data_IF_685462116418
#
_entry.id   IF_685462116418
#
_cell.length_a   1.000
_cell.length_b   1.000
_cell.length_c   1.000
_cell.angle_alpha   90.00
_cell.angle_beta   90.00
_cell.angle_gamma   90.00
#
_symmetry.space_group_name_H-M   'P 1'
#
loop_
_entity.id
_entity.type
_entity.pdbx_description
1 polymer ?
#
# COMPACT_ATOMS: atom_id res chain seq x y z
N UNK A 1 0.10 15.29 -22.09
CA UNK A 1 0.34 13.98 -22.39
C UNK A 1 -0.82 13.23 -22.45
N UNK A 2 -1.37 12.53 -23.41
CA UNK A 2 -2.20 11.45 -23.85
C UNK A 2 -1.25 10.34 -23.33
N UNK A 3 -2.06 9.21 -22.15
CA UNK A 3 -1.09 7.99 -22.28
C UNK A 3 -1.02 7.25 -23.24
N UNK A 4 -0.54 6.45 -23.80
CA UNK A 4 -0.39 5.42 -25.01
C UNK A 4 -1.49 4.32 -24.58
N UNK A 5 -2.18 4.04 -24.95
CA UNK A 5 -3.21 2.82 -24.73
C UNK A 5 -2.72 1.43 -24.28
N UNK A 6 -1.33 1.64 -25.73
CA UNK A 6 -1.08 -0.10 -25.22
C UNK A 6 0.11 -0.10 -23.74
N UNK A 7 0.64 1.04 -24.29
CA UNK A 7 1.51 0.87 -22.45
C UNK A 7 0.80 1.54 -21.41
N UNK A 8 -0.20 1.59 -21.21
CA UNK A 8 -1.10 2.29 -20.33
C UNK A 8 -1.63 0.73 -19.84
N UNK A 9 -1.87 0.14 -20.78
CA UNK A 9 -2.63 -1.43 -20.33
C UNK A 9 -1.74 -2.52 -19.75
N UNK A 10 -0.20 -2.76 -20.89
CA UNK A 10 0.60 -3.17 -20.18
C UNK A 10 0.84 -3.06 -18.62
N UNK A 11 0.88 -1.23 -18.13
CA UNK A 11 1.03 -1.39 -17.42
C UNK A 11 -0.03 -1.69 -16.18
N UNK A 12 -0.98 -1.15 -16.09
CA UNK A 12 -2.11 -1.52 -15.46
C UNK A 12 -2.40 -3.22 -15.21
N UNK A 13 -1.99 -4.30 -16.63
CA UNK A 13 -1.78 -5.28 -16.56
C UNK A 13 -0.90 -5.97 -15.38
N UNK A 14 0.51 -5.32 -15.86
CA UNK A 14 1.04 -5.82 -14.99
C UNK A 14 1.30 -5.02 -12.98
N UNK A 15 0.40 -4.08 -12.82
CA UNK A 15 0.26 -3.64 -11.51
C UNK A 15 -0.89 -4.88 -10.96
N UNK A 16 -1.90 -5.25 -11.69
CA UNK A 16 -2.62 -5.86 -11.63
C UNK A 16 -1.60 -7.77 -11.37
N UNK A 17 -1.24 -8.13 -11.87
CA UNK A 17 -0.87 -8.83 -11.36
C UNK A 17 0.19 -8.84 -10.63
N UNK A 18 1.47 -7.99 -10.56
CA UNK A 18 2.33 -7.67 -9.38
C UNK A 18 1.11 -8.00 -8.11
N UNK A 19 -0.21 -6.86 -7.83
CA UNK A 19 -0.80 -6.99 -6.81
C UNK A 19 -1.67 -8.17 -6.38
N UNK A 20 -1.94 -8.78 -7.67
CA UNK A 20 -2.70 -10.18 -6.99
C UNK A 20 -2.26 -10.93 -6.51
N UNK A 21 -0.57 -11.28 -6.44
CA UNK A 21 0.16 -12.06 -6.29
C UNK A 21 0.71 -11.42 -4.48
N UNK A 22 1.02 -10.85 -4.42
CA UNK A 22 1.17 -9.93 -3.77
C UNK A 22 0.14 -9.99 -2.30
N UNK A 23 -1.25 -9.73 -2.76
CA UNK A 23 -2.27 -10.19 -2.28
C UNK A 23 -3.05 -11.54 -1.86
N UNK A 24 -2.39 -12.30 -2.64
CA UNK A 24 -2.59 -13.76 -1.72
C UNK A 24 -1.59 -14.25 -1.55
N UNK A 25 -0.30 -13.81 -1.27
CA UNK A 25 0.83 -13.88 -0.37
C UNK A 25 -0.01 -13.25 1.23
N UNK A 26 0.15 -12.44 1.25
CA UNK A 26 -0.46 -11.89 2.24
C UNK A 26 -1.48 -12.27 3.32
N UNK A 27 -2.53 -12.88 1.99
CA UNK A 27 -3.90 -13.42 2.43
C UNK A 27 -3.71 -14.65 3.23
N UNK A 28 -2.76 -15.57 2.58
CA UNK A 28 -2.26 -17.17 3.28
C UNK A 28 -1.28 -16.65 4.07
N UNK A 29 0.11 -15.69 4.10
CA UNK A 29 1.15 -15.82 4.84
C UNK A 29 1.20 -14.84 5.94
N UNK A 30 0.17 -13.39 5.79
CA UNK A 30 0.82 -12.34 6.68
C UNK A 30 1.67 -11.52 5.87
N UNK A 31 2.33 -11.92 5.63
CA UNK A 31 3.58 -11.15 4.36
C UNK A 31 3.66 -11.76 3.10
N UNK A 32 4.33 -10.73 2.63
CA UNK A 32 5.15 -10.90 0.88
C UNK A 32 6.84 -10.45 1.39
N UNK A 33 7.41 -11.78 0.58
CA UNK A 33 8.76 -11.25 0.66
C UNK A 33 9.35 -10.34 -0.46
N UNK A 34 10.82 -9.88 0.03
CA UNK A 34 11.24 -9.09 -0.43
C UNK A 34 11.55 -9.19 -2.07
N UNK A 35 12.08 -9.94 -2.32
CA UNK A 35 12.23 -10.95 -3.08
C UNK A 35 11.54 -10.31 -4.65
N UNK A 36 9.77 -10.82 -4.02
CA UNK A 36 8.57 -10.19 -4.90
C UNK A 36 9.04 -9.16 -5.24
N UNK A 37 8.80 -8.18 -4.71
CA UNK A 37 9.20 -6.42 -5.09
C UNK A 37 10.05 -5.74 -5.49
N UNK A 38 11.19 -6.94 -5.61
CA UNK A 38 12.83 -6.70 -6.57
C UNK A 38 12.29 -7.27 -7.61
N UNK A 39 11.44 -8.21 -8.00
CA UNK A 39 11.52 -8.56 -9.50
C UNK A 39 10.52 -7.43 -10.00
N UNK A 40 9.80 -7.35 -8.93
CA UNK A 40 8.22 -6.40 -9.67
C UNK A 40 8.68 -4.54 -10.44
N UNK A 41 9.67 -4.13 -9.74
CA UNK A 41 10.68 -3.14 -9.81
C UNK A 41 11.16 -3.31 -10.97
N UNK A 42 12.01 -3.89 -12.02
CA UNK A 42 12.22 -4.15 -12.91
C UNK A 42 11.13 -3.86 -14.10
N UNK A 43 10.07 -4.39 -14.07
CA UNK A 43 9.04 -4.54 -15.22
C UNK A 43 8.39 -2.76 -15.23
N UNK A 44 7.92 -2.33 -13.95
CA UNK A 44 7.96 -1.31 -13.68
C UNK A 44 8.73 0.03 -13.77
N UNK A 45 9.87 0.20 -14.25
CA UNK A 45 10.82 1.03 -14.15
C UNK A 45 11.09 1.22 -15.85
N UNK A 46 11.14 -0.66 -16.35
CA UNK A 46 11.35 -0.12 -17.68
C UNK A 46 10.21 0.67 -18.57
N UNK A 47 9.00 -0.39 -17.86
CA UNK A 47 7.62 0.83 -18.76
C UNK A 47 7.84 2.17 -18.20
N UNK A 48 8.04 2.78 -17.53
CA UNK A 48 8.25 4.38 -17.24
C UNK A 48 9.79 4.58 -18.22
N UNK A 49 10.74 4.23 -18.33
CA UNK A 49 11.76 4.07 -18.76
C UNK A 49 11.69 4.93 -20.50
N UNK A 50 10.62 3.42 -20.73
CA UNK A 50 9.95 3.02 -22.55
C UNK A 50 8.98 4.41 -22.57
N UNK A 51 8.44 4.88 -21.40
CA UNK A 51 7.17 5.52 -21.83
C UNK A 51 7.72 7.48 -21.90
N UNK A 52 8.86 7.11 -21.17
CA UNK A 52 9.25 8.80 -20.78
C UNK A 52 10.39 8.74 -22.38
N UNK A 53 10.91 7.80 -22.58
CA UNK A 53 11.47 7.96 -23.55
C UNK A 53 11.49 7.78 -25.18
N UNK A 54 9.50 7.54 -25.28
CA UNK A 54 9.04 7.47 -26.48
C UNK A 54 7.98 8.46 -26.62
N UNK A 55 7.94 9.47 -25.65
CA UNK A 55 7.62 10.31 -25.54
C UNK A 55 8.51 11.97 -25.38
N UNK A 56 9.74 11.63 -25.90
CA UNK A 56 11.37 12.35 -26.34
C UNK A 56 11.08 13.18 -25.44
N UNK A 57 10.71 13.02 -23.39
CA UNK A 57 10.32 14.38 -22.30
C UNK A 57 11.38 14.45 -22.12
N UNK A 58 12.80 14.27 -22.63
CA UNK A 58 14.61 14.87 -22.29
C UNK A 58 14.93 14.03 -21.12
N UNK A 59 16.14 14.50 -21.36
CA UNK A 59 17.51 13.41 -20.09
C UNK A 59 16.93 13.87 -18.78
N UNK A 60 16.51 15.07 -18.41
CA UNK A 60 16.11 15.15 -16.84
C UNK A 60 15.35 14.41 -16.80
N UNK A 61 13.91 14.33 -17.51
CA UNK A 61 12.97 13.63 -17.16
C UNK A 61 13.36 11.81 -17.01
N UNK A 62 14.40 11.29 -17.88
CA UNK A 62 14.87 10.07 -17.93
C UNK A 62 15.63 9.78 -16.52
N UNK A 63 16.35 10.64 -16.54
CA UNK A 63 16.88 10.43 -15.26
C UNK A 63 16.19 10.27 -13.74
N UNK A 64 15.30 11.31 -14.00
CA UNK A 64 14.55 11.50 -13.04
C UNK A 64 13.63 10.19 -12.48
N UNK A 65 13.42 9.13 -13.72
CA UNK A 65 12.75 8.14 -12.90
C UNK A 65 13.73 7.07 -12.54
N UNK A 66 15.44 7.01 -12.88
CA UNK A 66 16.15 6.39 -11.81
C UNK A 66 15.95 6.99 -10.26
N UNK A 67 15.80 8.31 -10.44
CA UNK A 67 15.73 9.22 -8.78
C UNK A 67 14.08 8.09 -7.82
N UNK A 68 13.50 7.63 -8.94
CA UNK A 68 12.66 6.78 -8.01
C UNK A 68 13.05 5.44 -7.63
N UNK A 69 13.55 4.65 -8.75
CA UNK A 69 14.31 3.59 -8.39
C UNK A 69 15.02 3.33 -7.30
N UNK A 70 15.82 4.58 -7.31
CA UNK A 70 16.72 4.84 -5.85
C UNK A 70 16.34 5.00 -5.00
N UNK A 71 14.84 5.50 -5.02
CA UNK A 71 14.09 5.64 -3.47
C UNK A 71 13.77 4.67 -2.98
N UNK A 72 12.85 3.95 -4.49
CA UNK A 72 12.29 2.59 -4.04
C UNK A 72 13.33 1.23 -3.35
N UNK A 73 14.26 1.39 -3.51
CA UNK A 73 15.71 0.65 -3.13
C UNK A 73 15.86 0.58 -1.63
N UNK A 74 15.73 1.66 -1.18
CA UNK A 74 15.73 2.32 0.40
C UNK A 74 14.78 0.93 1.13
N UNK A 75 14.07 0.66 0.86
CA UNK A 75 12.99 -0.25 1.71
C UNK A 75 13.80 -1.71 1.40
N UNK A 76 14.65 -2.33 0.82
CA UNK A 76 15.51 -2.91 1.06
C UNK A 76 17.13 -3.09 1.01
N UNK A 77 17.85 -1.90 1.16
CA UNK A 77 19.13 -1.81 0.88
C UNK A 77 19.55 -0.49 1.61
N UNK A 78 20.83 -0.58 2.62
CA UNK A 78 20.62 0.71 2.64
C UNK A 78 22.01 1.64 2.10
N UNK A 79 21.52 2.97 1.84
CA UNK A 79 22.43 3.28 0.44
C UNK A 79 23.80 3.30 0.76
N UNK A 80 24.60 2.53 0.11
CA UNK A 80 26.11 2.54 -0.13
C UNK A 80 26.77 4.11 0.58
N UNK A 81 27.93 4.10 1.10
CA UNK A 81 28.88 4.89 1.72
C UNK A 81 29.68 5.30 1.63
N UNK A 82 30.12 6.41 0.63
CA UNK A 82 30.40 6.54 -0.31
C UNK A 82 32.21 6.79 0.31
N UNK A 83 32.18 6.70 1.59
CA UNK A 83 33.77 6.64 1.73
C UNK A 83 34.37 5.29 2.25
N UNK A 84 33.72 4.43 1.80
CA UNK A 84 34.33 3.11 1.75
C UNK A 84 34.26 2.14 0.57
N UNK A 85 34.53 3.22 -0.97
CA UNK A 85 35.02 2.86 -2.06
C UNK A 85 35.34 1.66 -2.60
N UNK A 86 36.36 1.80 -1.94
CA UNK A 86 37.81 0.00 -2.40
C UNK A 86 37.32 -0.75 -1.87
N UNK A 87 36.34 -1.01 -1.22
CA UNK A 87 35.35 -2.38 -0.56
C UNK A 87 34.03 -2.51 -0.98
N UNK A 88 33.76 -1.98 -2.42
CA UNK A 88 32.36 -1.75 -2.89
C UNK A 88 32.40 -3.04 -3.33
N UNK A 89 31.01 -3.88 -3.33
CA UNK A 89 30.75 -4.98 -4.46
C UNK A 89 30.21 -4.73 -5.29
N UNK A 90 29.35 -5.40 -6.19
CA UNK A 90 28.89 -5.22 -7.85
C UNK A 90 27.56 -4.48 -7.20
N UNK A 91 26.96 -4.77 -6.18
CA UNK A 91 25.46 -3.98 -5.75
C UNK A 91 25.96 -2.74 -5.54
N UNK A 92 26.85 -2.61 -4.53
CA UNK A 92 26.81 -1.48 -3.92
C UNK A 92 27.21 -0.27 -5.74
N UNK A 93 28.20 -0.42 -6.35
CA UNK A 93 28.44 0.36 -7.64
C UNK A 93 27.56 0.21 -8.58
N UNK A 94 26.09 -0.74 -8.41
CA UNK A 94 24.94 -0.34 -9.25
C UNK A 94 24.32 0.46 -8.70
N UNK A 95 23.75 -0.05 -7.35
CA UNK A 95 23.02 1.25 -6.64
C UNK A 95 23.38 2.85 -6.61
N UNK A 96 24.85 2.64 -6.82
CA UNK A 96 25.43 4.02 -6.72
C UNK A 96 25.53 4.66 -7.62
N UNK A 97 25.66 4.01 -9.11
CA UNK A 97 25.20 4.62 -10.38
C UNK A 97 23.64 4.85 -10.61
N UNK A 98 22.92 3.93 -10.07
CA UNK A 98 21.38 5.04 -10.28
C UNK A 98 21.68 6.00 -9.51
N UNK A 99 21.52 5.99 -7.95
CA UNK A 99 21.84 7.44 -7.18
C UNK A 99 22.25 8.17 -7.70
N UNK A 100 23.31 8.36 -8.83
CA UNK A 100 24.13 9.26 -9.17
C UNK A 100 23.55 9.88 -10.61
N UNK A 101 22.34 8.74 -11.19
CA UNK A 101 21.93 9.12 -12.60
C UNK A 101 20.59 9.43 -11.98
N UNK A 102 20.08 9.48 -10.51
CA UNK A 102 18.36 10.02 -10.28
C UNK A 102 18.96 11.40 -9.93
N UNK A 103 20.29 11.90 -9.03
CA UNK A 103 20.55 12.97 -8.33
C UNK A 103 20.72 13.80 -9.61
N UNK A 104 20.94 13.67 -10.60
CA UNK A 104 21.48 14.13 -11.99
C UNK A 104 20.41 14.90 -12.74
N UNK A 105 19.09 13.72 -12.48
CA UNK A 105 17.84 14.23 -12.83
C UNK A 105 17.21 15.40 -12.00
N UNK A 106 17.41 15.65 -10.48
CA UNK A 106 17.03 16.89 -10.32
C UNK A 106 18.29 17.68 -10.59
N UNK A 107 19.10 17.60 -10.48
CA UNK A 107 20.08 19.37 -11.27
C UNK A 107 19.67 19.30 -12.48
N UNK A 108 19.34 18.55 -13.24
CA UNK A 108 19.64 19.19 -14.68
C UNK A 108 17.82 19.48 -15.16
N UNK A 109 17.19 19.09 -14.16
CA UNK A 109 15.74 19.01 -14.31
C UNK A 109 15.47 20.62 -13.57
N UNK A 110 16.55 21.01 -12.23
CA UNK A 110 16.23 22.31 -11.94
C UNK A 110 16.61 23.36 -12.71
N UNK A 111 17.40 23.14 -13.83
CA UNK A 111 18.38 23.99 -14.58
C UNK A 111 17.53 24.14 -15.68
N UNK A 112 16.71 22.74 -16.43
CA UNK A 112 16.07 23.17 -17.70
C UNK A 112 14.51 23.73 -17.29
N UNK A 113 14.14 23.46 -16.37
CA UNK A 113 12.29 23.63 -15.77
C UNK A 113 12.00 24.38 -14.75
N UNK A 114 13.18 25.15 -13.89
CA UNK A 114 12.92 26.19 -12.94
C UNK A 114 12.11 27.33 -13.33
N UNK A 115 11.62 27.87 -14.43
CA UNK A 115 11.20 29.24 -14.86
C UNK A 115 9.78 28.74 -14.91
N UNK A 116 9.09 27.94 -14.40
CA UNK A 116 8.18 27.36 -14.38
C UNK A 116 6.73 28.23 -13.75
N UNK A 117 6.34 28.59 -14.47
CA UNK A 117 4.88 29.05 -13.38
C UNK A 117 4.18 28.03 -12.56
N UNK A 118 4.01 28.72 -11.34
CA UNK A 118 3.51 27.19 -10.35
C UNK A 118 1.52 27.39 -11.03
N UNK A 119 1.07 28.48 -11.25
CA UNK A 119 0.36 28.73 -11.74
C UNK A 119 -0.43 27.37 -12.22
N UNK A 120 0.24 28.18 -13.56
CA UNK A 120 0.06 27.58 -15.31
C UNK A 120 0.39 25.83 -14.92
N UNK A 121 1.34 25.49 -14.12
CA UNK A 121 1.74 24.21 -14.12
C UNK A 121 0.47 23.59 -12.94
N UNK A 122 -0.17 24.08 -12.32
CA UNK A 122 -1.13 23.58 -11.85
C UNK A 122 -2.59 23.66 -12.33
N UNK A 123 -2.85 24.60 -13.17
CA UNK A 123 -3.88 24.17 -14.46
C UNK A 123 -3.85 23.97 -15.89
N UNK A 124 -2.64 23.14 -15.89
CA UNK A 124 -2.07 22.26 -16.94
C UNK A 124 -1.23 22.55 -17.90
N UNK A 125 -1.72 23.99 -18.32
CA UNK A 125 -1.22 24.85 -19.38
C UNK A 125 0.75 24.78 -19.58
N UNK A 126 0.98 24.23 -18.89
CA UNK A 126 2.55 23.97 -18.76
C UNK A 126 2.73 23.11 -20.11
N UNK A 127 4.46 23.15 -20.66
CA UNK A 127 4.81 21.86 -21.49
C UNK A 127 4.39 20.61 -20.74
N UNK A 128 4.51 19.74 -21.82
CA UNK A 128 4.20 17.86 -21.04
C UNK A 128 5.49 17.70 -20.29
N UNK A 129 6.48 18.09 -20.55
CA UNK A 129 7.76 17.47 -20.27
C UNK A 129 8.17 18.48 -18.98
N UNK A 130 8.04 19.82 -18.68
CA UNK A 130 7.88 20.69 -17.49
C UNK A 130 6.90 19.43 -16.58
N UNK A 131 5.78 19.86 -16.92
CA UNK A 131 4.56 18.72 -15.88
C UNK A 131 4.86 17.45 -15.56
N UNK A 132 5.57 16.32 -16.16
CA UNK A 132 5.98 15.13 -16.17
C UNK A 132 6.95 15.46 -15.01
N UNK A 133 8.19 16.16 -15.51
CA UNK A 133 9.17 16.29 -13.99
C UNK A 133 8.39 16.91 -12.95
N UNK A 134 7.68 17.87 -12.64
CA UNK A 134 7.30 18.35 -11.30
C UNK A 134 6.42 17.19 -10.67
N UNK A 135 5.65 16.91 -11.81
CA UNK A 135 5.24 15.34 -11.23
C UNK A 135 5.93 13.86 -10.81
N UNK A 136 6.79 14.15 -11.18
CA UNK A 136 7.92 12.72 -10.92
C UNK A 136 8.80 13.67 -9.17
N UNK A 137 8.50 15.04 -9.47
CA UNK A 137 9.21 15.58 -7.46
C UNK A 137 8.12 15.09 -6.83
N UNK A 138 6.51 15.38 -7.22
CA UNK A 138 5.53 15.06 -6.46
C UNK A 138 5.94 13.86 -5.65
N UNK A 139 6.00 12.78 -7.09
CA UNK A 139 6.09 11.09 -6.78
C UNK A 139 6.88 10.85 -5.86
N UNK A 140 8.32 11.57 -5.75
CA UNK A 140 9.85 11.47 -4.71
C UNK A 140 9.13 11.83 -3.66
N UNK A 141 8.21 13.11 -3.28
CA UNK A 141 7.82 13.19 -2.11
C UNK A 141 6.82 12.54 -1.41
N UNK A 142 5.75 11.57 -2.25
CA UNK A 142 4.65 10.75 -1.92
C UNK A 142 5.64 9.90 -1.31
N UNK A 143 6.75 9.18 -1.72
CA UNK A 143 7.24 8.03 -1.60
C UNK A 143 8.32 8.30 -0.25
N UNK A 144 8.41 9.53 -0.11
CA UNK A 144 9.54 10.08 0.71
C UNK A 144 8.36 10.27 2.54
N UNK A 145 6.92 10.47 2.19
CA UNK A 145 5.98 10.32 3.22
C UNK A 145 5.58 9.00 3.53
N UNK A 146 5.61 8.36 2.34
CA UNK A 146 5.34 6.61 2.87
C UNK A 146 6.61 5.86 3.81
N UNK A 147 7.99 6.37 3.09
CA UNK A 147 8.59 6.04 3.88
C UNK A 147 9.06 6.42 5.42
N UNK A 148 8.72 7.54 5.85
CA UNK A 148 8.73 8.26 6.79
C UNK A 148 7.61 7.61 7.61
N UNK A 149 6.34 7.93 7.46
CA UNK A 149 5.08 7.08 7.98
C UNK A 149 5.71 5.77 8.22
N UNK A 150 6.12 5.02 7.71
CA UNK A 150 6.53 3.51 7.71
C UNK A 150 7.56 3.26 9.34
N UNK A 151 8.66 4.39 9.00
CA UNK A 151 9.68 4.79 9.65
C UNK A 151 9.66 5.28 11.22
N UNK A 152 8.34 6.43 11.50
CA UNK A 152 7.49 6.50 12.47
C UNK A 152 6.26 5.70 13.31
N UNK A 153 6.26 4.30 12.40
CA UNK A 153 5.20 3.15 12.53
C UNK A 153 3.69 3.41 12.78
N UNK A 154 3.92 4.66 11.78
CA UNK A 154 2.20 5.00 11.57
C UNK A 154 1.29 3.54 10.49
N UNK A 155 2.56 3.32 9.52
CA UNK A 155 2.12 2.34 9.27
C UNK A 155 2.67 1.52 9.30
N UNK A 156 2.11 0.15 10.14
CA UNK A 156 2.86 -0.95 10.24
C UNK A 156 3.35 -1.78 9.47
N UNK A 157 2.49 -2.05 8.19
CA UNK A 157 2.79 -3.29 7.35
C UNK A 157 4.01 -2.80 6.49
N UNK A 158 5.37 -3.26 6.10
CA UNK A 158 6.40 -3.15 5.51
C UNK A 158 6.19 -3.49 4.03
N UNK A 159 5.48 -4.50 3.90
CA UNK A 159 4.92 -4.70 2.68
C UNK A 159 4.05 -4.24 2.06
N UNK A 160 2.99 -3.10 3.01
CA UNK A 160 1.73 -2.09 2.52
C UNK A 160 2.39 -0.80 1.77
N UNK A 161 3.81 -0.79 2.81
CA UNK A 161 4.52 0.32 1.99
C UNK A 161 5.19 0.23 0.85
N UNK A 162 5.94 -0.71 0.73
CA UNK A 162 6.44 -1.14 -0.62
C UNK A 162 5.56 -1.30 -1.71
N UNK A 163 4.47 -1.61 -1.32
CA UNK A 163 3.39 -1.87 -2.66
C UNK A 163 2.86 -0.29 -2.84
N UNK A 164 2.85 0.78 -1.92
CA UNK A 164 2.75 1.98 -2.00
C UNK A 164 3.72 2.89 -2.86
N UNK A 165 5.04 2.67 -2.71
CA UNK A 165 6.07 3.58 -2.96
C UNK A 165 6.31 2.64 -4.43
N UNK A 166 5.75 1.26 -5.39
CA UNK A 166 6.32 0.77 -6.50
C UNK A 166 4.89 1.49 -7.45
N UNK A 167 3.99 1.76 -6.92
CA UNK A 167 2.56 1.88 -7.51
C UNK A 167 3.22 3.54 -7.78
N UNK A 168 3.87 4.42 -7.04
CA UNK A 168 4.45 5.72 -6.90
C UNK A 168 5.21 5.78 -8.01
N UNK A 169 6.00 4.71 -8.10
CA UNK A 169 7.09 4.65 -9.31
C UNK A 169 6.04 4.07 -10.22
N UNK A 170 5.34 3.36 -10.33
CA UNK A 170 4.65 3.13 -11.83
C UNK A 170 3.76 4.20 -12.31
N UNK A 171 3.29 4.65 -11.49
CA UNK A 171 2.39 5.90 -11.88
C UNK A 171 2.47 7.35 -11.09
N UNK A 172 3.89 7.93 -11.48
CA UNK A 172 4.31 9.31 -10.64
C UNK A 172 3.59 10.49 -11.11
N UNK A 173 2.37 10.32 -12.24
CA UNK A 173 1.43 10.81 -13.14
C UNK A 173 0.09 10.24 -13.33
N UNK A 174 -0.87 11.02 -13.22
CA UNK A 174 -1.98 10.75 -13.94
C UNK A 174 -2.16 10.76 -15.21
N UNK A 175 -1.30 11.38 -15.65
CA UNK A 175 -1.16 11.81 -17.25
C UNK A 175 -0.87 9.88 -17.41
N UNK A 176 -0.22 9.11 -16.56
CA UNK A 176 -0.06 7.80 -16.98
C UNK A 176 -1.06 6.29 -17.13
N UNK A 177 -2.01 7.40 -16.44
CA UNK A 177 -3.03 5.93 -16.65
C UNK A 177 -4.34 6.72 -17.33
N UNK A 178 -5.28 5.63 -17.55
CA UNK A 178 -6.02 6.19 -19.03
C UNK A 178 -6.99 6.93 -18.30
N UNK A 179 -7.95 7.63 -19.26
CA UNK A 179 -8.78 8.37 -19.14
C UNK A 179 -9.81 7.85 -17.95
N UNK A 180 -10.60 8.49 -16.69
CA UNK A 180 -11.33 7.70 -15.73
C UNK A 180 -12.67 8.54 -16.34
N UNK A 181 -13.44 7.60 -15.47
CA UNK A 181 -14.93 7.81 -15.58
C UNK A 181 -14.97 9.63 -14.71
N UNK A 182 -14.39 9.90 -13.82
CA UNK A 182 -14.47 11.04 -13.31
C UNK A 182 -13.39 12.10 -13.58
N UNK A 183 -13.38 12.20 -14.64
CA UNK A 183 -11.81 13.23 -14.78
C UNK A 183 -12.59 14.43 -13.86
N UNK A 184 -11.51 14.87 -12.71
CA UNK A 184 -11.70 16.33 -12.39
C UNK A 184 -11.10 17.36 -13.22
N UNK A 185 -11.66 17.85 -14.17
CA UNK A 185 -11.97 18.80 -15.15
C UNK A 185 -10.57 19.67 -14.61
N UNK A 186 -10.30 20.72 -15.46
CA UNK A 186 -9.28 21.84 -15.57
C UNK A 186 -9.27 22.43 -14.14
N UNK A 187 -10.95 22.84 -13.76
CA UNK A 187 -11.06 23.68 -12.55
C UNK A 187 -10.17 23.11 -11.35
N UNK A 188 -9.78 21.75 -11.07
CA UNK A 188 -9.53 20.77 -9.91
C UNK A 188 -7.63 21.37 -9.50
N UNK A 189 -7.95 22.33 -9.08
CA UNK A 189 -6.67 23.13 -8.16
C UNK A 189 -5.68 21.76 -7.43
N UNK A 190 -6.46 20.91 -7.22
CA UNK A 190 -5.28 19.97 -5.88
C UNK A 190 -5.72 18.10 -6.44
N UNK A 191 -5.09 17.49 -7.32
CA UNK A 191 -5.52 15.75 -7.43
C UNK A 191 -4.10 15.10 -6.79
N UNK A 192 -4.84 14.55 -5.88
CA UNK A 192 -4.01 13.20 -4.92
C UNK A 192 -2.70 12.22 -5.87
N UNK A 193 -2.00 12.58 -5.52
CA UNK A 193 -0.92 10.99 -6.15
C UNK A 193 -1.77 9.86 -6.48
N UNK A 194 -1.06 9.06 -7.90
CA UNK A 194 -2.17 8.20 -8.06
C UNK A 194 -2.20 7.02 -6.62
N UNK A 195 -0.76 7.04 -6.30
CA UNK A 195 -0.99 5.53 -4.84
C UNK A 195 -1.28 6.51 -3.81
N UNK A 196 -1.99 7.55 -3.81
CA UNK A 196 -2.47 7.90 -2.36
C UNK A 196 -3.85 7.54 -2.79
N UNK A 197 -4.10 8.45 -3.39
CA UNK A 197 -5.73 7.69 -4.60
C UNK A 197 -6.03 6.35 -4.23
N UNK A 198 -4.70 5.52 -4.60
CA UNK A 198 -5.39 3.88 -4.43
C UNK A 198 -5.57 3.62 -2.63
N UNK A 199 -4.42 4.50 -1.77
CA UNK A 199 -4.45 4.27 -0.64
C UNK A 199 -5.73 4.39 0.55
N UNK A 200 -6.49 5.57 -0.53
CA UNK A 200 -7.71 6.06 0.37
C UNK A 200 -8.85 5.50 -0.32
N UNK A 201 -8.74 4.41 -1.72
CA UNK A 201 -9.35 3.68 -2.24
C UNK A 201 -9.62 2.06 -1.58
N UNK A 202 -8.48 1.89 -1.33
CA UNK A 202 -8.17 0.38 0.02
C UNK A 202 -8.79 1.00 1.52
N UNK A 203 -8.69 2.40 1.78
CA UNK A 203 -9.30 2.38 2.97
C UNK A 203 -11.05 2.81 2.91
N UNK A 204 -11.61 2.77 1.53
CA UNK A 204 -12.66 2.67 1.64
C UNK A 204 -13.75 1.03 1.31
N UNK A 205 -12.39 0.55 0.76
CA UNK A 205 -12.75 -0.63 0.47
C UNK A 205 -12.42 -1.61 2.26
N UNK A 206 -11.96 -1.19 2.86
CA UNK A 206 -11.72 -1.63 4.18
C UNK A 206 -12.83 -1.26 5.02
N UNK A 207 -13.44 -0.42 4.94
CA UNK A 207 -14.78 0.15 5.56
C UNK A 207 -15.73 -1.14 5.21
N UNK A 208 -15.94 -1.80 4.01
CA UNK A 208 -16.75 -3.22 3.69
C UNK A 208 -16.44 -4.62 4.71
N UNK A 209 -15.34 -4.46 5.70
CA UNK A 209 -14.66 -5.46 6.18
C UNK A 209 -15.87 -5.61 7.61
N UNK A 210 -16.53 -4.26 8.41
CA UNK A 210 -17.51 -4.97 9.56
C UNK A 210 -18.78 -5.36 8.74
N UNK A 211 -19.14 -4.56 7.92
CA UNK A 211 -20.42 -5.48 7.47
C UNK A 211 -20.98 -6.59 7.03
N UNK A 212 -19.30 -6.90 6.28
CA UNK A 212 -19.05 -8.41 5.99
C UNK A 212 -18.89 -9.16 7.06
N UNK A 213 -18.20 -9.19 7.92
CA UNK A 213 -17.95 -9.93 9.13
C UNK A 213 -19.56 -9.96 9.77
N UNK A 214 -19.82 -9.08 10.15
CA UNK A 214 -21.23 -9.43 10.57
C UNK A 214 -22.58 -10.03 10.55
N UNK A 215 -22.56 -10.04 8.88
CA UNK A 215 -23.41 -10.91 7.97
C UNK A 215 -23.01 -12.65 7.95
N UNK A 216 -21.55 -12.56 7.97
CA UNK A 216 -21.29 -14.15 8.15
C UNK A 216 -21.63 -14.56 9.73
N UNK A 217 -20.90 -13.74 10.95
CA UNK A 217 -21.53 -14.20 12.14
C UNK A 217 -23.14 -14.72 12.11
N UNK A 218 -24.07 -14.07 11.37
CA UNK A 218 -25.28 -13.49 11.61
C UNK A 218 -25.96 -14.86 10.61
N UNK A 219 -24.81 -15.54 9.77
CA UNK A 219 -25.48 -16.47 8.69
C UNK A 219 -24.93 -17.84 9.57
N UNK A 220 -24.02 -17.59 10.05
CA UNK A 220 -23.69 -18.68 10.85
C UNK A 220 -24.67 -19.07 12.55
N UNK A 221 -24.62 -18.25 12.49
CA UNK A 221 -26.34 -18.47 14.45
C UNK A 221 -25.05 -18.17 15.33
N UNK A 222 -24.06 -17.41 15.00
CA UNK A 222 -23.22 -16.79 15.98
C UNK A 222 -24.22 -15.97 17.30
N UNK A 223 -24.75 -15.19 16.46
CA UNK A 223 -25.14 -14.07 17.80
C UNK A 223 -26.34 -14.73 18.41
N UNK A 224 -26.19 -14.74 19.64
CA UNK A 224 -27.73 -15.36 20.71
C UNK A 224 -28.22 -13.92 21.31
N UNK A 225 -26.88 -12.71 21.66
CA UNK A 225 -27.11 -11.98 22.48
C UNK A 225 -26.59 -10.59 22.03
N UNK A 226 -27.50 -9.89 22.87
CA UNK A 226 -27.17 -8.49 22.63
C UNK A 226 -25.46 -8.03 22.61
N UNK A 227 -24.52 -8.50 23.62
CA UNK A 227 -23.35 -8.12 23.53
C UNK A 227 -22.62 -8.96 22.50
N UNK A 228 -22.85 -9.70 22.02
CA UNK A 228 -22.70 -10.38 20.76
C UNK A 228 -22.72 -9.53 19.63
N UNK A 229 -23.53 -8.58 19.28
CA UNK A 229 -24.06 -7.62 18.37
C UNK A 229 -22.80 -7.13 18.36
N UNK A 230 -22.23 -6.59 19.28
CA UNK A 230 -21.08 -5.76 19.48
C UNK A 230 -20.01 -6.02 19.02
N UNK A 231 -19.61 -7.47 19.65
CA UNK A 231 -18.49 -8.59 18.99
C UNK A 231 -18.37 -9.16 17.54
N UNK A 232 -19.94 -9.27 17.10
CA UNK A 232 -20.26 -9.84 15.58
C UNK A 232 -19.82 -8.13 14.60
N UNK A 233 -19.80 -7.62 15.02
CA UNK A 233 -19.31 -6.13 14.36
C UNK A 233 -17.83 -5.93 13.64
N UNK A 234 -16.98 -6.80 14.67
CA UNK A 234 -15.47 -6.66 14.22
C UNK A 234 -14.50 -8.34 14.64
N UNK A 235 -15.46 -9.27 15.33
CA UNK A 235 -14.91 -10.41 15.49
C UNK A 235 -15.51 -11.90 14.72
N UNK A 236 -14.96 -12.58 15.10
CA UNK A 236 -15.53 -13.99 14.43
C UNK A 236 -15.95 -14.84 15.75
N UNK A 237 -16.86 -16.07 15.95
CA UNK A 237 -16.85 -16.66 16.44
C UNK A 237 -16.51 -17.70 15.95
N UNK A 238 -15.60 -18.60 16.63
CA UNK A 238 -15.21 -19.80 16.32
C UNK A 238 -14.48 -20.73 16.95
N UNK A 239 -14.62 -22.49 16.96
CA UNK A 239 -14.52 -23.72 17.75
C UNK A 239 -13.35 -23.19 18.31
N UNK A 240 -12.69 -23.59 19.69
CA UNK A 240 -11.52 -23.62 19.84
C UNK A 240 -10.78 -25.16 19.03
N UNK A 241 -11.01 -25.80 18.63
CA UNK A 241 -10.67 -27.20 18.06
C UNK A 241 -10.09 -26.53 16.60
N UNK A 242 -10.47 -25.20 15.84
CA UNK A 242 -10.39 -25.04 14.51
C UNK A 242 -9.49 -23.73 14.50
N UNK A 243 -8.53 -23.31 15.76
CA UNK A 243 -8.04 -22.34 15.83
C UNK A 243 -6.37 -22.46 15.28
N UNK A 244 -5.77 -23.80 15.58
CA UNK A 244 -4.56 -24.15 14.91
C UNK A 244 -4.63 -23.66 13.68
N UNK A 245 -5.15 -23.54 12.78
CA UNK A 245 -4.97 -23.55 11.17
C UNK A 245 -4.98 -21.87 11.00
N UNK A 246 -5.59 -20.97 11.77
CA UNK A 246 -5.26 -19.65 11.35
C UNK A 246 -4.46 -18.45 12.51
N UNK A 247 -3.67 -17.37 11.70
CA UNK A 247 -3.29 -16.49 12.31
C UNK A 247 -4.02 -15.51 13.06
N UNK A 248 -4.68 -15.69 13.98
CA UNK A 248 -5.81 -14.97 14.47
C UNK A 248 -5.87 -14.72 16.35
N UNK A 249 -6.16 -13.48 16.80
CA UNK A 249 -6.02 -12.87 17.79
C UNK A 249 -7.29 -13.21 18.81
N UNK A 250 -7.26 -14.41 19.44
CA UNK A 250 -7.93 -14.35 20.58
C UNK A 250 -8.68 -13.09 21.82
N UNK A 251 -10.10 -13.13 21.88
CA UNK A 251 -10.56 -11.38 22.34
C UNK A 251 -11.54 -12.21 23.31
N UNK A 252 -11.55 -13.77 23.51
CA UNK A 252 -12.38 -14.13 24.79
C UNK A 252 -10.76 -14.64 26.06
N UNK A 253 -11.18 -14.05 27.11
CA UNK A 253 -9.97 -14.25 28.25
C UNK A 253 -11.35 -14.47 29.31
N UNK A 254 -10.58 -15.15 30.23
CA UNK A 254 -11.03 -15.91 31.56
C UNK A 254 -10.57 -14.68 32.71
N UNK A 255 -11.37 -14.16 33.44
CA UNK A 255 -10.85 -13.29 34.32
C UNK A 255 -11.55 -13.43 36.01
N UNK A 256 -10.85 -13.62 36.59
CA UNK A 256 -11.28 -14.25 38.04
C UNK A 256 -11.95 -12.94 38.88
N UNK A 257 -12.97 -13.09 38.99
CA UNK A 257 -13.62 -11.76 39.58
C UNK A 257 -14.46 -12.76 41.08
N UNK A 258 -14.11 -11.98 42.29
CA UNK A 258 -14.73 -12.59 43.73
C UNK A 258 -14.64 -13.98 43.94
N UNK A 259 -13.10 -14.75 43.50
CA UNK A 259 -13.16 -16.04 43.03
C UNK A 259 -13.58 -17.00 42.55
N UNK A 260 -14.78 -16.67 41.60
CA UNK A 260 -15.20 -17.24 40.49
C UNK A 260 -14.75 -16.81 38.97
N UNK A 261 -14.60 -17.83 37.97
CA UNK A 261 -13.53 -17.44 36.72
C UNK A 261 -14.94 -17.27 36.10
N UNK A 262 -15.12 -15.63 35.27
CA UNK A 262 -16.30 -14.95 34.40
C UNK A 262 -15.36 -15.22 33.61
N UNK A 263 -16.04 -15.31 32.05
CA UNK A 263 -15.71 -15.23 30.80
C UNK A 263 -15.80 -13.33 30.75
N UNK A 264 -14.98 -13.10 29.43
CA UNK A 264 -15.22 -11.77 29.35
C UNK A 264 -14.65 -11.51 27.93
N UNK A 265 -15.58 -10.98 26.88
CA UNK A 265 -15.08 -10.58 25.57
C UNK A 265 -14.58 -9.13 25.12
N UNK A 266 -13.06 -8.77 24.89
CA UNK A 266 -12.59 -7.57 24.80
C UNK A 266 -12.51 -7.36 23.37
N UNK A 267 -12.35 -5.50 23.14
CA UNK A 267 -12.85 -5.55 21.61
C UNK A 267 -11.40 -5.70 21.17
N UNK A 268 -10.10 -5.28 21.90
CA UNK A 268 -8.96 -5.07 21.69
C UNK A 268 -7.99 -7.01 22.29
N UNK A 269 -7.23 -7.32 21.41
CA UNK A 269 -6.24 -8.12 21.67
C UNK A 269 -5.51 -8.18 22.98
N UNK A 270 -5.50 -8.94 23.71
CA UNK A 270 -4.11 -8.73 25.00
C UNK A 270 -2.85 -8.82 24.09
N UNK A 271 -1.71 -8.02 24.61
CA UNK A 271 -0.27 -7.67 24.41
C UNK A 271 0.31 -9.39 24.40
N UNK A 272 -0.27 -10.29 25.04
CA UNK A 272 0.67 -11.52 25.78
C UNK A 272 1.07 -12.22 24.07
N UNK A 273 1.98 -12.88 24.50
CA UNK A 273 2.67 -14.10 23.93
C UNK A 273 2.34 -14.99 22.86
N UNK A 274 2.05 -15.58 21.82
CA UNK A 274 1.42 -16.93 21.25
C UNK A 274 1.38 -18.16 21.99
N UNK A 275 2.92 -18.31 23.09
CA UNK A 275 3.08 -19.16 23.61
C UNK A 275 1.67 -19.10 25.19
N UNK A 276 1.37 -18.00 25.30
CA UNK A 276 0.46 -17.50 26.78
C UNK A 276 -1.53 -17.58 25.88
N UNK A 277 -1.20 -17.76 24.76
CA UNK A 277 -2.41 -18.00 24.29
C UNK A 277 -2.65 -19.47 23.98
N UNK A 278 -1.87 -20.59 23.91
CA UNK A 278 -2.42 -21.49 23.78
C UNK A 278 -2.74 -21.94 25.36
N UNK A 279 -2.30 -21.45 26.58
CA UNK A 279 -2.23 -22.22 27.85
C UNK A 279 -3.82 -20.18 27.95
N UNK A 280 -4.09 -19.76 27.46
CA UNK A 280 -5.43 -19.28 27.84
C UNK A 280 -6.15 -20.24 27.23
N UNK A 281 -6.16 -20.88 25.88
CA UNK A 281 -7.26 -21.84 25.46
C UNK A 281 -7.37 -23.13 26.20
N UNK A 282 -6.34 -23.57 26.84
CA UNK A 282 -6.31 -24.75 27.86
C UNK A 282 -7.47 -24.26 29.16
N UNK A 283 -7.38 -23.24 29.54
CA UNK A 283 -8.30 -22.38 30.56
C UNK A 283 -9.43 -22.07 30.35
N UNK A 284 -9.91 -21.93 28.83
CA UNK A 284 -10.90 -22.00 28.36
C UNK A 284 -11.95 -22.81 27.97
N UNK A 285 -10.87 -24.20 27.94
CA UNK A 285 -11.55 -25.63 27.36
C UNK A 285 -12.01 -26.17 28.80
N UNK A 286 -10.79 -26.15 29.97
CA UNK A 286 -11.25 -26.43 31.26
C UNK A 286 -12.79 -25.90 31.74
N UNK A 287 -13.04 -24.79 30.98
CA UNK A 287 -14.40 -24.25 31.75
C UNK A 287 -15.36 -24.15 31.12
N UNK A 288 -15.15 -25.06 30.08
CA UNK A 288 -16.37 -25.88 28.90
C UNK A 288 -16.68 -25.25 27.30
N UNK A 289 -16.20 -23.95 27.35
CA UNK A 289 -16.28 -23.54 26.37
C UNK A 289 -16.04 -23.97 24.98
N UNK A 290 -16.47 -24.36 24.26
CA UNK A 290 -16.50 -24.97 22.58
C UNK A 290 -16.23 -23.94 21.48
N UNK A 291 -16.68 -22.37 22.01
CA UNK A 291 -16.32 -21.45 21.18
C UNK A 291 -16.10 -20.30 21.63
N UNK A 292 -15.14 -19.45 20.88
CA UNK A 292 -14.80 -18.22 21.20
C UNK A 292 -14.10 -17.15 20.41
N UNK A 293 -14.66 -15.62 20.59
CA UNK A 293 -13.99 -14.45 19.45
C UNK A 293 -13.08 -14.45 19.29
N UNK A 294 -12.49 -13.91 18.13
CA UNK A 294 -11.59 -14.06 17.42
C UNK A 294 -11.32 -12.71 16.46
N UNK A 295 -9.98 -12.21 16.81
CA UNK A 295 -10.55 -11.07 15.33
C UNK A 295 -9.31 -11.41 14.31
N UNK A 296 -9.24 -11.50 12.98
CA UNK A 296 -8.53 -12.03 11.98
C UNK A 296 -7.81 -10.72 11.78
N UNK A 297 -6.33 -11.13 11.42
CA UNK A 297 -5.19 -10.03 10.46
C UNK A 297 -6.03 -9.56 10.02
N UNK A 298 -6.51 -8.85 9.04
CA UNK A 298 -7.09 -7.76 8.00
C UNK A 298 -5.57 -7.80 7.09
N UNK A 299 -5.34 -9.11 5.82
CA UNK A 299 -4.40 -8.50 4.86
C UNK A 299 -4.76 -6.84 3.85
N UNK A 300 -3.85 -6.16 4.61
CA UNK A 300 -4.33 -4.79 3.50
C UNK A 300 -3.95 -4.66 2.54
N UNK A 301 -2.97 -5.83 1.93
CA UNK A 301 -2.76 -5.76 0.43
C UNK A 301 -3.71 -6.07 -0.45
N UNK A 302 -4.56 -6.88 -0.02
CA UNK A 302 -5.89 -7.84 -0.51
C UNK A 302 -7.00 -5.96 -0.74
N UNK A 303 -7.32 -5.36 0.36
CA UNK A 303 -7.86 -4.26 0.03
C UNK A 303 -7.02 -3.03 -1.42
N UNK A 304 -5.73 -3.06 -1.29
CA UNK A 304 -5.20 -2.48 -2.05
C UNK A 304 -5.03 -2.49 -3.39
N UNK A 305 -5.16 -4.67 -3.56
CA UNK A 305 -5.58 -5.10 -4.88
C UNK A 305 -7.17 -4.36 -5.37
N UNK A 306 -7.89 -4.72 -4.50
CA UNK A 306 -9.35 -4.41 -5.14
C UNK A 306 -9.25 -3.01 -5.16
N UNK A 307 -8.64 -2.39 -4.51
CA UNK A 307 -8.68 -0.45 -5.06
C UNK A 307 -8.16 -0.32 -6.59
N UNK A 308 -7.39 -1.12 -7.17
CA UNK A 308 -7.39 -0.79 -8.26
C UNK A 308 -8.32 -0.68 -9.43
N UNK A 309 -9.45 -1.32 -9.02
CA UNK A 309 -10.90 -1.31 -10.60
C UNK A 309 -11.23 0.09 -9.86
N UNK A 310 -11.64 0.49 -8.81
CA UNK A 310 -12.27 1.77 -8.58
C UNK A 310 -11.08 2.82 -8.86
N UNK A 311 -9.72 3.04 -8.69
CA UNK A 311 -8.68 3.68 -9.43
C UNK A 311 -8.80 4.25 -10.79
N UNK A 312 -8.83 2.98 -11.56
CA UNK A 312 -8.45 3.02 -12.70
C UNK A 312 -10.05 2.99 -13.48
N UNK A 313 -11.07 3.29 -12.67
CA UNK A 313 -12.78 3.40 -13.24
C UNK A 313 -13.31 4.77 -12.78
N UNK A 314 -12.54 5.33 -11.54
CA UNK A 314 -13.20 6.11 -10.93
C UNK A 314 -12.38 7.07 -10.88
N UNK A 315 -11.41 7.03 -10.66
CA UNK A 315 -9.84 8.16 -10.27
C UNK A 315 -9.77 8.40 -9.30
N UNK A 316 -9.44 9.53 -8.87
CA UNK A 316 -9.76 10.44 -7.33
C UNK A 316 -10.68 10.17 -6.70
N UNK A 317 -10.68 9.55 -5.58
CA UNK A 317 -11.99 9.84 -4.98
C UNK A 317 -12.54 11.17 -4.24
N UNK A 318 -11.54 12.33 -4.11
CA UNK A 318 -11.76 13.70 -3.86
C UNK A 318 -13.00 14.28 -5.20
N UNK A 319 -12.22 13.55 -6.07
CA UNK A 319 -13.05 14.05 -7.22
C UNK A 319 -14.57 13.90 -7.17
N UNK A 320 -15.09 12.83 -6.48
CA UNK A 320 -16.52 12.40 -6.37
C UNK A 320 -17.29 13.13 -5.08
N UNK A 321 -16.65 14.09 -3.89
CA UNK A 321 -16.58 14.84 -2.91
C UNK A 321 -16.99 15.80 -3.31
N UNK A 322 -16.23 16.42 -4.28
CA UNK A 322 -16.55 17.49 -4.18
C UNK A 322 -17.42 18.17 -5.34
N UNK A 323 -18.19 17.22 -5.97
CA UNK A 323 -19.20 17.49 -7.60
C UNK A 323 -20.34 17.00 -6.29
#
# INVERSE_FOLDING_TARGET
MTADPLLSTIRISTLVLCMAIAARSDFETLSVRDSHWIKWVIPAAILLLVEVNSNNSGIANICMAFALVAVFSICFVRPPDPRKLEGWGTMEVILSTIYVLGFSGLILGISDYSDTNFVDLVLGDESPEVTLWWSMIGALLTMAVFLSAWRFRIIQGGADVKALILVTLMFPSWSLLPDQMYHLGDEAIFRLPPSMALFMWAGAAFLLAPPVIFIQNATNGNIESTSDLKMAWHATRKRISDLDEEPSWILTEVVEKEGKPIVVNRILPSGKTSSDDAAELGKLEDIGLDSVWVARKHPFLVYLFLAIAPLVLLGDPIALLIR
#
